data_IF_487430298304
#
_entry.id   IF_487430298304
#
_cell.length_a   1.000
_cell.length_b   1.000
_cell.length_c   1.000
_cell.angle_alpha   90.00
_cell.angle_beta   90.00
_cell.angle_gamma   90.00
#
_symmetry.space_group_name_H-M   'P 1'
#
loop_
_entity.id
_entity.type
_entity.pdbx_description
1 polymer ?
#
# COMPACT_ATOMS: atom_id res chain seq x y z
N UNK A 1 22.67 38.89 -35.87
CA UNK A 1 24.01 39.36 -35.64
C UNK A 1 25.24 38.04 -36.59
N UNK A 2 25.68 38.22 -37.53
CA UNK A 2 26.66 37.35 -38.50
C UNK A 2 27.74 37.14 -37.88
N UNK A 3 28.20 35.76 -37.97
CA UNK A 3 29.69 35.53 -37.92
C UNK A 3 29.94 34.02 -38.28
N UNK A 4 29.87 32.48 -39.33
CA UNK A 4 30.80 32.67 -40.18
C UNK A 4 32.31 32.39 -39.30
N UNK A 5 32.80 31.37 -39.59
CA UNK A 5 33.24 29.99 -41.19
C UNK A 5 34.13 29.63 -40.57
N UNK A 6 34.69 27.87 -40.78
CA UNK A 6 35.71 27.29 -41.31
C UNK A 6 35.92 25.95 -41.50
N UNK A 7 35.92 25.05 -42.49
CA UNK A 7 36.48 23.78 -42.39
C UNK A 7 38.30 23.60 -42.87
N UNK A 8 38.52 22.78 -43.49
CA UNK A 8 38.26 21.05 -43.34
C UNK A 8 39.87 20.72 -43.10
N UNK A 9 40.15 19.55 -42.89
CA UNK A 9 40.99 18.25 -43.48
C UNK A 9 41.89 18.38 -42.68
N UNK A 10 42.50 16.60 -42.07
CA UNK A 10 43.78 15.67 -42.74
C UNK A 10 43.20 14.09 -42.68
N UNK A 11 43.49 13.57 -43.64
CA UNK A 11 43.19 12.26 -44.11
C UNK A 11 45.04 11.62 -43.49
N UNK A 12 44.58 10.55 -42.95
CA UNK A 12 45.48 9.22 -43.38
C UNK A 12 45.64 7.92 -42.80
N UNK A 13 45.48 6.46 -43.84
CA UNK A 13 44.72 5.49 -43.59
C UNK A 13 45.89 4.76 -43.12
N UNK A 14 45.04 3.64 -42.24
CA UNK A 14 46.09 2.33 -42.16
C UNK A 14 44.67 0.95 -41.62
N UNK A 15 44.33 0.52 -42.97
CA UNK A 15 44.27 -1.04 -42.66
C UNK A 15 43.56 -2.22 -41.45
N UNK A 16 42.48 -2.91 -41.94
CA UNK A 16 42.29 -4.22 -41.36
C UNK A 16 42.69 -4.70 -39.88
N UNK A 17 41.39 -5.52 -39.98
CA UNK A 17 41.20 -6.66 -39.62
C UNK A 17 39.96 -7.13 -39.15
N UNK A 18 39.65 -7.46 -40.03
CA UNK A 18 38.49 -9.31 -39.55
C UNK A 18 37.86 -9.35 -38.28
N UNK A 19 36.78 -9.25 -38.21
CA UNK A 19 35.54 -10.03 -37.44
C UNK A 19 35.52 -10.37 -36.02
N UNK A 20 34.97 -9.75 -35.33
CA UNK A 20 34.16 -10.77 -33.84
C UNK A 20 32.55 -10.77 -34.26
N UNK A 21 31.81 -12.06 -34.23
CA UNK A 21 30.28 -12.24 -34.28
C UNK A 21 30.26 -11.54 -32.66
N UNK A 22 28.95 -10.68 -33.01
CA UNK A 22 27.90 -10.14 -32.15
C UNK A 22 27.56 -11.79 -31.57
N UNK A 23 28.01 -12.04 -30.22
CA UNK A 23 27.57 -13.53 -29.48
C UNK A 23 26.04 -13.32 -29.15
N UNK A 24 25.27 -13.64 -29.83
CA UNK A 24 23.87 -14.03 -29.85
C UNK A 24 23.11 -14.08 -28.27
N UNK A 25 24.04 -14.74 -28.06
CA UNK A 25 23.47 -15.01 -26.15
C UNK A 25 23.91 -13.65 -25.43
N UNK A 26 24.76 -13.04 -25.99
CA UNK A 26 25.16 -11.49 -25.12
C UNK A 26 24.14 -10.59 -25.18
N UNK A 27 23.25 -10.46 -26.74
CA UNK A 27 21.95 -9.53 -26.82
C UNK A 27 20.87 -10.22 -26.60
N UNK A 28 20.47 -11.67 -26.37
CA UNK A 28 19.24 -11.89 -25.52
C UNK A 28 20.20 -11.61 -23.99
N UNK A 29 20.86 -11.55 -23.33
CA UNK A 29 20.77 -11.48 -21.83
C UNK A 29 20.85 -9.83 -21.67
N UNK A 30 20.96 -9.12 -21.92
CA UNK A 30 21.06 -7.89 -22.31
C UNK A 30 19.30 -7.03 -22.49
N UNK A 31 18.62 -7.90 -23.03
CA UNK A 31 17.34 -7.83 -23.61
C UNK A 31 16.67 -8.35 -22.18
N UNK A 32 17.22 -9.64 -21.95
CA UNK A 32 16.32 -10.32 -20.36
C UNK A 32 16.15 -8.80 -19.73
N UNK A 33 17.50 -8.56 -18.66
CA UNK A 33 17.55 -8.07 -18.21
C UNK A 33 17.24 -6.23 -18.39
N UNK A 34 16.54 -5.93 -19.19
CA UNK A 34 15.95 -4.97 -19.38
C UNK A 34 14.70 -4.79 -19.71
N UNK A 35 14.33 -5.83 -19.92
CA UNK A 35 12.97 -6.39 -19.89
C UNK A 35 12.35 -6.87 -18.23
N UNK A 36 13.44 -7.51 -17.56
CA UNK A 36 13.40 -7.67 -16.06
C UNK A 36 13.22 -6.41 -15.20
N UNK A 37 14.45 -5.69 -15.61
CA UNK A 37 14.39 -3.98 -14.76
C UNK A 37 12.95 -2.96 -14.98
N UNK A 38 12.53 -2.95 -16.46
CA UNK A 38 10.97 -2.88 -16.83
C UNK A 38 10.21 -3.60 -16.19
N UNK A 39 10.04 -4.88 -15.73
CA UNK A 39 8.82 -5.02 -15.14
C UNK A 39 8.98 -5.09 -13.69
N UNK A 40 10.64 -4.76 -13.26
CA UNK A 40 10.52 -4.49 -11.87
C UNK A 40 9.87 -2.86 -11.11
N UNK A 41 10.50 -2.08 -12.40
CA UNK A 41 9.67 -0.58 -12.67
C UNK A 41 8.49 -0.19 -12.86
N UNK A 42 7.44 -1.02 -13.30
CA UNK A 42 5.94 -1.21 -13.38
C UNK A 42 5.39 -1.64 -12.36
N UNK A 43 6.15 -2.55 -11.17
CA UNK A 43 5.27 -2.54 -10.10
C UNK A 43 5.27 -1.59 -9.28
N UNK A 44 3.83 -1.25 -8.94
CA UNK A 44 3.57 -0.04 -8.09
C UNK A 44 3.82 -0.59 -6.52
N UNK A 45 4.98 0.60 -6.17
CA UNK A 45 5.30 0.89 -4.73
C UNK A 45 4.63 0.43 -3.44
N UNK A 46 3.42 0.22 -3.68
CA UNK A 46 2.47 -0.42 -2.90
C UNK A 46 2.21 -2.18 -3.07
N UNK A 47 3.43 -2.75 -3.73
CA UNK A 47 2.97 -4.35 -4.06
C UNK A 47 4.44 -4.76 -4.38
N UNK A 48 5.15 -4.69 -3.49
CA UNK A 48 6.40 -5.24 -3.31
C UNK A 48 6.46 -6.04 -2.78
N UNK A 49 6.58 -7.43 -2.89
CA UNK A 49 7.38 -8.63 -2.59
C UNK A 49 8.27 -8.88 -1.75
N UNK A 50 8.39 -9.37 -0.26
CA UNK A 50 9.59 -10.54 0.44
C UNK A 50 10.55 -8.59 1.04
N UNK A 51 9.43 -8.58 1.70
CA UNK A 51 9.69 -8.13 3.24
C UNK A 51 9.20 -9.17 4.51
N UNK A 52 9.75 -9.72 5.42
CA UNK A 52 9.95 -10.39 6.37
C UNK A 52 8.01 -9.85 7.12
N UNK A 53 7.20 -10.34 7.33
CA UNK A 53 5.75 -9.59 7.23
C UNK A 53 6.10 -9.31 9.07
N UNK A 54 6.34 -8.48 9.66
CA UNK A 54 6.48 -8.60 11.39
C UNK A 54 4.81 -7.68 10.81
N UNK A 55 4.36 -7.52 12.31
CA UNK A 55 3.28 -6.57 12.36
C UNK A 55 3.39 -5.47 12.40
N UNK A 56 2.37 -4.05 11.78
CA UNK A 56 2.85 -2.96 12.47
C UNK A 56 3.06 -2.77 14.05
N UNK A 57 4.20 -1.81 13.70
CA UNK A 57 4.04 -1.38 15.32
C UNK A 57 3.12 0.02 15.75
N UNK A 58 3.18 0.37 16.84
CA UNK A 58 2.59 1.23 17.73
C UNK A 58 2.74 2.37 16.38
N UNK A 59 4.14 2.83 16.32
CA UNK A 59 4.52 3.92 15.55
C UNK A 59 3.96 4.27 14.30
N UNK A 60 3.46 3.03 13.74
CA UNK A 60 2.86 3.35 12.44
C UNK A 60 1.39 3.75 12.49
N UNK A 61 0.78 3.68 13.61
CA UNK A 61 -0.56 3.86 13.95
C UNK A 61 -0.17 5.65 14.59
N UNK A 62 0.47 6.58 15.20
CA UNK A 62 0.71 7.19 15.93
C UNK A 62 0.86 8.17 14.49
N UNK A 63 -0.19 8.52 13.86
CA UNK A 63 -0.09 9.79 12.97
C UNK A 63 -1.70 10.33 12.58
N UNK A 64 -1.64 11.59 12.15
CA UNK A 64 -2.84 12.26 11.58
C UNK A 64 -3.59 11.60 10.91
N UNK A 65 -4.97 11.45 11.17
CA UNK A 65 -6.49 10.24 10.39
C UNK A 65 -6.03 10.09 8.99
N UNK A 66 -6.10 11.37 8.74
CA UNK A 66 -5.73 11.12 6.43
C UNK A 66 -4.18 10.76 6.23
N UNK A 67 -3.34 11.05 6.95
CA UNK A 67 -2.47 10.34 6.28
C UNK A 67 -2.02 8.87 6.68
N UNK A 68 -2.52 8.45 8.06
CA UNK A 68 -2.94 6.98 8.45
C UNK A 68 -4.04 6.06 7.79
N UNK A 69 -5.43 6.57 6.73
CA UNK A 69 -5.98 5.96 6.27
C UNK A 69 -5.14 5.81 4.79
N UNK A 70 -4.45 7.09 4.05
CA UNK A 70 -3.84 6.39 3.09
C UNK A 70 -2.73 5.06 3.50
N UNK A 71 -1.75 5.70 4.64
CA UNK A 71 -0.72 4.55 5.02
C UNK A 71 -1.17 2.73 5.33
N UNK A 72 -2.50 2.81 5.54
CA UNK A 72 -3.34 1.62 5.28
C UNK A 72 -3.56 0.95 3.92
N UNK A 73 -3.37 1.56 3.57
CA UNK A 73 -3.49 1.02 1.43
C UNK A 73 -2.26 0.29 1.11
N UNK A 74 -2.87 -1.18 1.02
CA UNK A 74 -1.56 -2.10 0.63
C UNK A 74 -1.45 -2.59 1.56
N UNK A 75 -1.50 -2.65 2.89
CA UNK A 75 -1.15 -3.47 4.05
C UNK A 75 -2.35 -4.53 4.10
N UNK A 76 -1.56 -5.49 4.74
CA UNK A 76 -2.37 -6.79 5.29
C UNK A 76 -3.24 -6.24 6.37
N UNK A 77 -4.51 -7.34 6.49
CA UNK A 77 -5.36 -7.18 7.97
C UNK A 77 -5.17 -9.11 7.80
N UNK A 78 -4.63 -9.33 9.02
CA UNK A 78 -4.32 -10.90 9.17
C UNK A 78 -5.47 -11.31 10.73
N UNK A 79 -6.55 -11.82 9.94
CA UNK A 79 -7.48 -12.34 11.41
C UNK A 79 -6.84 -14.03 11.43
N UNK A 80 -6.31 -14.45 12.57
CA UNK A 80 -6.08 -15.57 13.01
C UNK A 80 -7.70 -16.12 13.88
N UNK A 81 -7.86 -17.78 13.20
CA UNK A 81 -8.57 -17.91 13.93
C UNK A 81 -8.88 -19.09 15.14
N UNK A 82 -9.73 -19.56 15.67
CA UNK A 82 -9.27 -20.31 17.17
C UNK A 82 -8.87 -21.59 16.93
N UNK A 83 -9.12 -22.53 15.73
CA UNK A 83 -8.21 -23.45 14.87
C UNK A 83 -6.63 -23.42 14.31
N UNK A 84 -6.84 -21.97 14.56
CA UNK A 84 -5.03 -21.12 13.80
C UNK A 84 -5.07 -21.20 12.21
N UNK A 85 -5.98 -21.34 12.03
CA UNK A 85 -6.44 -20.82 10.29
C UNK A 85 -6.44 -19.49 10.07
N UNK A 86 -5.22 -18.71 9.40
CA UNK A 86 -5.16 -17.27 9.40
C UNK A 86 -5.94 -17.35 7.88
N UNK A 87 -6.76 -16.03 8.35
CA UNK A 87 -7.44 -15.23 6.92
C UNK A 87 -6.50 -13.86 7.12
N UNK A 88 -6.30 -13.36 5.57
CA UNK A 88 -5.44 -12.84 5.01
C UNK A 88 -6.30 -11.72 3.58
N UNK A 89 -6.45 -10.29 3.95
CA UNK A 89 -6.48 -9.11 3.11
C UNK A 89 -5.99 -8.05 2.79
N UNK A 90 -5.99 -7.92 1.76
CA UNK A 90 -4.91 -6.12 1.42
C UNK A 90 -6.11 -5.33 1.83
N UNK A 91 -5.47 -4.19 2.76
CA UNK A 91 -6.54 -3.09 2.18
C UNK A 91 -6.68 -2.41 0.99
N UNK A 92 -7.59 -2.31 0.98
CA UNK A 92 -7.86 -1.22 -0.71
C UNK A 92 -8.93 -0.18 -0.74
N UNK A 93 -9.50 0.03 0.38
CA UNK A 93 -10.42 0.90 0.92
C UNK A 93 -10.42 1.64 2.08
N UNK A 94 -10.12 2.60 2.39
CA UNK A 94 -10.27 3.72 4.04
C UNK A 94 -10.78 4.39 3.60
N UNK A 95 -11.60 4.65 4.71
CA UNK A 95 -12.19 6.30 5.15
C UNK A 95 -11.65 7.06 6.49
N UNK A 96 -11.39 7.91 5.99
CA UNK A 96 -10.91 8.93 7.91
C UNK A 96 -11.99 9.88 8.10
N UNK A 97 -12.08 10.02 9.20
CA UNK A 97 -13.59 10.59 9.98
C UNK A 97 -11.69 11.07 11.15
N UNK A 98 -11.69 12.64 10.81
CA UNK A 98 -11.02 13.26 11.86
C UNK A 98 -11.06 13.74 12.87
N UNK A 99 -12.14 13.31 13.48
CA UNK A 99 -12.78 13.98 14.91
C UNK A 99 -13.77 14.80 15.00
N UNK A 100 -13.99 15.93 15.43
CA UNK A 100 -14.87 16.93 16.37
C UNK A 100 -15.23 17.66 15.18
N UNK A 101 -14.54 17.95 14.55
CA UNK A 101 -15.00 18.89 13.07
C UNK A 101 -15.92 18.21 12.18
N UNK A 102 -15.27 16.80 11.75
CA UNK A 102 -16.69 15.70 10.86
C UNK A 102 -17.61 15.48 11.69
N UNK A 103 -18.67 16.42 11.07
CA UNK A 103 -20.37 16.12 11.22
C UNK A 103 -20.38 14.76 11.07
N UNK A 104 -19.86 13.64 10.14
CA UNK A 104 -20.30 12.86 9.83
C UNK A 104 -19.86 11.31 10.98
N UNK A 105 -18.53 12.02 11.69
CA UNK A 105 -18.31 11.49 12.62
C UNK A 105 -19.17 11.02 13.90
N UNK A 106 -18.48 9.39 14.30
CA UNK A 106 -19.21 9.44 15.73
C UNK A 106 -18.78 10.16 16.72
N UNK A 107 -17.68 11.22 16.85
CA UNK A 107 -17.03 11.84 17.47
C UNK A 107 -17.69 13.33 17.19
N UNK A 108 -18.43 13.68 16.61
CA UNK A 108 -18.48 15.27 16.05
C UNK A 108 -19.09 16.19 16.96
N UNK A 109 -18.48 16.98 17.30
CA UNK A 109 -18.57 17.94 17.89
C UNK A 109 -17.78 17.76 19.25
N UNK A 110 -16.85 17.06 19.06
CA UNK A 110 -15.88 16.12 20.24
C UNK A 110 -16.60 15.29 21.24
N UNK A 111 -17.54 14.72 20.68
CA UNK A 111 -18.69 14.15 21.83
C UNK A 111 -18.44 12.63 21.62
N UNK A 112 -17.97 12.40 23.16
CA UNK A 112 -17.73 11.29 23.66
C UNK A 112 -18.76 10.51 24.34
N UNK A 113 -18.98 8.69 24.24
CA UNK A 113 -19.67 8.53 24.84
C UNK A 113 -19.05 6.91 25.13
N UNK A 114 -19.48 6.21 25.69
CA UNK A 114 -19.09 4.72 26.28
C UNK A 114 -18.89 3.90 24.74
N UNK A 115 -19.80 3.91 23.43
CA UNK A 115 -20.06 3.45 22.72
C UNK A 115 -18.38 3.70 22.08
N UNK A 116 -18.02 4.95 21.74
CA UNK A 116 -17.12 5.44 20.70
C UNK A 116 -16.12 5.52 21.28
N UNK A 117 -16.12 5.47 22.58
CA UNK A 117 -14.76 5.61 23.55
C UNK A 117 -13.11 5.29 23.21
N UNK A 118 -13.40 3.84 22.19
CA UNK A 118 -11.84 4.06 21.38
C UNK A 118 -11.20 4.35 20.38
N UNK A 119 -12.36 5.66 20.36
CA UNK A 119 -11.76 6.92 19.11
C UNK A 119 -11.00 7.64 19.91
N UNK A 120 -11.03 7.64 20.69
CA UNK A 120 -10.04 8.70 22.18
C UNK A 120 -9.38 8.01 22.70
N UNK A 121 -9.31 6.83 22.62
CA UNK A 121 -7.54 5.72 23.39
C UNK A 121 -6.45 6.05 22.38
N UNK A 122 -5.53 5.56 23.00
CA UNK A 122 -4.51 5.79 22.10
C UNK A 122 -4.46 5.18 20.68
N UNK A 123 -4.12 5.78 19.51
CA UNK A 123 -3.81 5.52 18.43
C UNK A 123 -3.67 3.73 18.14
N UNK A 124 -4.35 3.45 17.01
CA UNK A 124 -4.16 1.79 17.17
C UNK A 124 -5.20 0.79 17.94
N UNK A 125 -5.99 1.71 18.46
CA UNK A 125 -6.85 0.90 19.20
C UNK A 125 -8.22 0.69 18.01
N UNK A 126 -8.90 -0.56 18.28
CA UNK A 126 -9.91 -1.09 17.31
C UNK A 126 -11.13 -0.44 18.20
N UNK A 127 -11.89 0.27 17.35
CA UNK A 127 -13.38 0.37 17.56
C UNK A 127 -14.68 -0.25 16.33
N UNK A 128 -14.53 -1.23 16.85
CA UNK A 128 -16.12 -2.31 16.46
C UNK A 128 -17.31 -1.18 16.96
N UNK A 129 -18.33 -1.44 15.68
CA UNK A 129 -19.63 -1.24 16.37
C UNK A 129 -20.81 -1.48 15.60
N UNK A 130 -21.86 -2.21 16.49
CA UNK A 130 -23.03 -2.48 15.55
C UNK A 130 -23.28 -1.20 14.48
N UNK A 131 -24.10 -1.68 13.21
CA UNK A 131 -24.78 -0.89 12.33
C UNK A 131 -26.09 -1.32 11.73
N UNK A 132 -27.09 -0.68 11.50
CA UNK A 132 -28.78 -0.93 11.44
C UNK A 132 -29.12 -2.73 12.04
N UNK A 133 -28.71 -3.00 13.47
CA UNK A 133 -28.61 -4.01 14.07
C UNK A 133 -28.04 -5.06 13.88
N UNK A 134 -27.39 -5.35 12.03
CA UNK A 134 -26.79 -6.37 11.93
C UNK A 134 -25.76 -6.08 11.45
N UNK A 135 -24.68 -5.80 11.20
CA UNK A 135 -23.37 -5.10 10.39
C UNK A 135 -22.49 -4.83 11.51
N UNK A 136 -21.29 -4.63 11.19
CA UNK A 136 -20.18 -4.25 12.16
C UNK A 136 -19.63 -3.53 11.17
N UNK A 137 -19.22 -2.57 11.83
CA UNK A 137 -17.74 -1.63 11.00
C UNK A 137 -16.98 -1.12 12.02
N UNK A 138 -15.65 -1.69 11.50
CA UNK A 138 -14.14 -1.97 12.07
C UNK A 138 -13.34 -0.70 11.73
N UNK A 139 -13.39 0.26 12.91
CA UNK A 139 -12.49 1.53 12.96
C UNK A 139 -10.85 1.01 13.58
N UNK A 140 -10.08 1.97 13.37
CA UNK A 140 -8.90 2.13 13.99
C UNK A 140 -8.88 3.47 14.45
N UNK A 141 -8.29 3.81 15.60
CA UNK A 141 -7.71 5.02 15.94
C UNK A 141 -7.35 5.75 15.69
N UNK A 142 -6.57 7.25 15.49
CA UNK A 142 -5.56 7.37 14.58
C UNK A 142 -5.20 8.53 15.74
N UNK A 143 -3.77 9.37 15.33
CA UNK A 143 -3.56 10.42 16.07
C UNK A 143 -4.55 11.46 16.01
N UNK A 144 -4.80 12.38 17.26
CA UNK A 144 -5.63 13.47 17.65
C UNK A 144 -7.55 12.63 18.27
N UNK A 145 -7.98 14.08 18.75
CA UNK A 145 -9.07 13.16 19.50
C UNK A 145 -10.09 12.60 19.12
N UNK A 146 -10.90 11.61 19.62
CA UNK A 146 -11.69 11.01 18.33
C UNK A 146 -11.69 10.71 17.18
N UNK A 147 -10.90 10.53 16.50
CA UNK A 147 -10.09 10.61 15.40
C UNK A 147 -10.00 8.74 14.66
N UNK A 148 -10.36 8.29 13.76
CA UNK A 148 -10.15 7.35 13.25
C UNK A 148 -10.23 6.67 11.91
N UNK A 149 -9.73 5.56 11.38
CA UNK A 149 -10.24 4.67 9.88
C UNK A 149 -10.70 4.16 10.18
N UNK A 150 -11.93 3.60 9.07
CA UNK A 150 -12.73 2.95 8.42
C UNK A 150 -12.00 2.43 7.90
N UNK A 151 -12.03 0.50 8.21
CA UNK A 151 -11.29 -0.02 6.77
C UNK A 151 -12.72 -0.45 5.72
N UNK A 152 -13.44 -0.44 5.09
CA UNK A 152 -13.95 -0.93 3.95
C UNK A 152 -14.05 -1.80 3.01
N UNK A 153 -12.91 -1.63 2.77
CA UNK A 153 -12.89 -3.06 1.78
C UNK A 153 -11.39 -3.80 1.52
N UNK A 154 -11.54 -5.19 1.38
CA UNK A 154 -10.25 -5.79 1.56
C UNK A 154 -9.87 -6.79 0.31
N UNK A 155 -8.62 -6.72 -0.46
CA UNK A 155 -8.70 -8.00 -1.41
C UNK A 155 -8.60 -9.23 -0.62
N UNK A 156 -8.91 -10.12 -0.80
CA UNK A 156 -8.74 -11.06 0.07
C UNK A 156 -7.63 -12.16 -0.60
N UNK A 157 -6.49 -12.26 0.23
CA UNK A 157 -5.29 -12.95 -0.25
C UNK A 157 -5.29 -14.86 0.28
N UNK A 158 -5.39 -15.10 1.33
CA UNK A 158 -5.50 -16.42 1.65
C UNK A 158 -7.12 -16.59 2.71
N UNK A 159 -7.33 -17.50 2.84
CA UNK A 159 -8.74 -18.18 3.60
C UNK A 159 -10.10 -17.52 2.69
N UNK A 160 -10.16 -17.73 1.85
CA UNK A 160 -10.88 -17.38 1.14
C UNK A 160 -12.38 -18.52 0.91
N UNK A 161 -12.12 -20.11 0.91
CA UNK A 161 -12.96 -20.76 1.59
C UNK A 161 -13.46 -20.44 2.73
N UNK A 162 -13.12 -20.13 3.59
CA UNK A 162 -13.28 -19.91 4.99
C UNK A 162 -13.91 -18.14 5.46
N UNK A 163 -13.67 -17.55 4.56
CA UNK A 163 -14.54 -16.35 4.27
C UNK A 163 -16.08 -16.60 3.46
N UNK A 164 -15.58 -17.29 2.50
CA UNK A 164 -16.88 -17.52 1.76
C UNK A 164 -18.29 -18.20 2.66
N UNK A 165 -18.02 -19.17 3.67
CA UNK A 165 -18.92 -19.61 5.12
C UNK A 165 -19.41 -18.61 5.57
N UNK A 166 -18.32 -17.88 6.67
CA UNK A 166 -18.86 -17.34 7.07
C UNK A 166 -19.44 -15.59 6.86
N UNK A 167 -19.48 -15.33 5.70
CA UNK A 167 -20.47 -14.90 4.96
C UNK A 167 -21.80 -15.01 4.60
N UNK A 168 -21.90 -16.21 4.60
CA UNK A 168 -23.54 -17.13 4.45
C UNK A 168 -24.19 -16.98 5.29
N UNK A 169 -23.43 -17.29 6.94
CA UNK A 169 -24.58 -17.23 7.62
C UNK A 169 -24.81 -15.82 8.07
#
# INVERSE_FOLDING_TARGET
MLATSVQPLERSASQSTLGDSTNPVQQEKHIKNEIALSVELERSHYFTKNDVQHRLGEDFFRQPCISLAKAFLGKVLVRRCADGTELRGTVVETEAYPGGEDKASHSAGGRRTERNAAMFMKPGTIYVYPIYGIYLCMNVSSEGEGAAVLLRSLEALQGQPVMRELRAA
#
